data_IF_292073553264
#
_entry.id   IF_292073553264
#
_cell.length_a   1.000
_cell.length_b   1.000
_cell.length_c   1.000
_cell.angle_alpha   90.00
_cell.angle_beta   90.00
_cell.angle_gamma   90.00
#
_symmetry.space_group_name_H-M   'P 1'
#
loop_
_entity.id
_entity.type
_entity.pdbx_description
1 polymer ?
#
# COMPACT_ATOMS: atom_id res chain seq x y z
N UNK A 1 -18.08 -13.48 11.47
CA UNK A 1 -17.46 -13.07 11.88
C UNK A 1 -17.73 -12.35 10.96
N UNK A 2 -17.82 -10.62 11.71
CA UNK A 2 -18.39 -9.16 10.98
C UNK A 2 -16.80 -9.07 10.55
N UNK A 3 -16.62 -9.14 9.26
CA UNK A 3 -14.78 -8.79 8.92
C UNK A 3 -14.98 -7.21 8.45
N UNK A 4 -16.12 -6.56 8.73
CA UNK A 4 -16.03 -5.15 8.71
C UNK A 4 -15.39 -4.26 8.16
N UNK A 5 -13.82 -4.38 9.23
CA UNK A 5 -12.70 -4.02 9.46
C UNK A 5 -10.92 -4.48 9.94
N UNK A 6 -10.16 -4.06 8.99
CA UNK A 6 -8.73 -4.49 9.53
C UNK A 6 -8.73 -4.54 11.49
N UNK A 7 -8.34 -5.10 12.24
CA UNK A 7 -7.62 -4.87 13.58
C UNK A 7 -6.69 -4.01 13.75
N UNK A 8 -7.05 -3.16 14.57
CA UNK A 8 -6.10 -1.62 14.93
C UNK A 8 -4.62 -1.88 14.44
N UNK A 9 -4.06 -3.29 14.93
CA UNK A 9 -2.86 -3.71 15.44
C UNK A 9 -2.39 -3.89 13.50
N UNK A 10 -3.06 -4.46 13.18
CA UNK A 10 -3.25 -5.07 11.35
C UNK A 10 -2.78 -3.68 11.01
N UNK A 11 -3.70 -2.60 10.61
CA UNK A 11 -3.76 -1.62 10.16
C UNK A 11 -2.53 -0.48 10.62
N UNK A 12 -1.86 -0.84 11.98
CA UNK A 12 -1.00 0.33 12.05
C UNK A 12 0.62 -1.15 11.58
N UNK A 13 0.34 -2.21 11.47
CA UNK A 13 1.86 -2.57 10.85
C UNK A 13 1.35 -2.62 9.27
N UNK A 14 0.71 -2.68 8.71
CA UNK A 14 0.74 -2.22 7.54
C UNK A 14 1.02 -0.95 7.02
N UNK A 15 0.28 0.00 7.70
CA UNK A 15 0.73 1.78 7.96
C UNK A 15 2.30 1.80 7.76
N UNK A 16 3.17 1.24 8.98
CA UNK A 16 4.89 1.35 9.61
C UNK A 16 5.05 0.58 7.98
N UNK A 17 5.05 -1.03 7.52
CA UNK A 17 5.49 -1.21 6.32
C UNK A 17 5.19 -0.33 5.03
N UNK A 18 4.37 0.21 5.18
CA UNK A 18 4.29 1.35 3.26
C UNK A 18 5.16 2.38 3.72
N UNK A 19 5.71 3.07 5.08
CA UNK A 19 6.19 4.18 5.81
C UNK A 19 7.34 3.95 5.20
N UNK A 20 7.67 2.78 5.65
CA UNK A 20 9.42 2.57 5.19
C UNK A 20 9.77 2.50 3.62
N UNK A 21 8.63 2.41 3.38
CA UNK A 21 9.05 2.67 1.74
C UNK A 21 9.06 3.83 0.81
N UNK A 22 8.66 4.71 1.63
CA UNK A 22 8.46 6.22 1.37
C UNK A 22 8.87 7.23 2.51
N UNK A 23 10.18 7.67 2.65
CA UNK A 23 10.31 8.54 3.32
C UNK A 23 9.51 9.64 3.99
N UNK A 24 9.46 10.00 4.94
CA UNK A 24 8.36 11.36 5.28
C UNK A 24 7.19 11.27 4.59
N UNK A 25 6.24 10.08 4.83
CA UNK A 25 5.06 9.79 3.90
C UNK A 25 4.47 9.23 5.65
N UNK A 26 3.35 9.35 5.71
CA UNK A 26 2.41 8.50 6.26
C UNK A 26 1.05 8.33 5.44
N UNK A 27 0.29 7.14 5.69
CA UNK A 27 -0.67 6.41 4.83
C UNK A 27 -2.07 6.63 5.67
N UNK A 28 -3.28 7.20 5.10
CA UNK A 28 -4.63 6.80 5.12
C UNK A 28 -4.98 5.65 4.59
N UNK A 29 -5.49 4.44 5.38
CA UNK A 29 -6.43 3.02 4.92
C UNK A 29 -7.69 3.78 4.50
N UNK A 30 -8.16 2.81 3.41
CA UNK A 30 -9.21 2.98 3.23
C UNK A 30 -9.88 1.26 2.43
N UNK A 31 -10.20 0.87 3.56
CA UNK A 31 -10.42 -0.75 3.30
C UNK A 31 -11.49 -1.06 2.75
N UNK A 32 -11.52 -2.27 2.24
CA UNK A 32 -12.82 -3.06 2.07
C UNK A 32 -12.37 -4.52 1.72
N UNK A 33 -13.65 -5.11 2.91
CA UNK A 33 -13.50 -6.59 2.93
C UNK A 33 -14.88 -7.22 2.20
N UNK A 34 -14.39 -8.43 1.75
CA UNK A 34 -15.42 -9.46 1.97
C UNK A 34 -14.52 -10.84 1.86
N UNK A 35 -15.68 -12.10 2.07
CA UNK A 35 -15.02 -13.37 2.77
C UNK A 35 -13.83 -13.50 2.40
N UNK A 36 -12.90 -13.34 1.12
CA UNK A 36 -12.05 -13.83 0.65
C UNK A 36 -11.02 -13.09 0.03
N UNK A 37 -11.72 -11.73 0.20
CA UNK A 37 -10.95 -10.43 -0.57
C UNK A 37 -10.57 -9.52 0.47
N UNK A 38 -10.13 -8.77 0.41
CA UNK A 38 -9.90 -7.53 0.52
C UNK A 38 -8.95 -6.47 -0.36
N UNK A 39 -9.15 -5.37 -0.10
CA UNK A 39 -8.82 -4.10 -0.89
C UNK A 39 -8.19 -3.51 0.01
N UNK A 40 -7.14 -2.90 -0.03
CA UNK A 40 -6.53 -1.34 1.04
C UNK A 40 -6.16 -0.20 -0.12
N UNK A 41 -6.70 0.76 -0.49
CA UNK A 41 -6.14 1.69 -0.44
C UNK A 41 -5.18 2.46 0.32
N UNK A 42 -3.79 2.68 -0.01
CA UNK A 42 -3.04 3.34 1.00
C UNK A 42 -2.57 5.13 -0.05
N UNK A 43 -3.63 6.12 0.67
CA UNK A 43 -3.85 7.17 0.11
C UNK A 43 -2.52 7.92 0.95
N UNK A 44 -1.10 8.57 0.35
CA UNK A 44 0.06 9.15 1.00
C UNK A 44 -0.31 10.82 1.29
N UNK A 45 0.21 11.07 2.38
CA UNK A 45 0.51 12.38 2.72
C UNK A 45 1.98 13.12 3.40
N UNK A 46 2.21 13.94 2.89
CA UNK A 46 3.72 14.39 3.74
C UNK A 46 3.58 14.50 5.17
N UNK A 47 4.94 13.91 5.78
CA UNK A 47 4.53 14.47 7.43
C UNK A 47 5.93 15.78 7.04
N UNK A 48 5.72 16.82 6.56
CA UNK A 48 6.66 17.65 6.64
C UNK A 48 6.72 17.79 8.13
N UNK A 49 8.42 18.24 8.27
CA UNK A 49 8.95 18.59 9.24
C UNK A 49 8.23 19.09 10.58
N UNK A 50 8.49 17.92 11.69
CA UNK A 50 7.30 18.22 12.21
C UNK A 50 7.28 18.93 14.00
N UNK A 51 7.01 20.50 13.05
CA UNK A 51 6.31 21.61 14.00
C UNK A 51 5.17 21.96 14.37
N UNK A 52 4.76 21.27 15.46
CA UNK A 52 2.93 21.16 15.24
C UNK A 52 2.65 22.56 15.18
N UNK A 53 3.48 23.37 15.28
CA UNK A 53 2.88 25.37 16.00
C UNK A 53 3.00 26.12 14.68
N UNK A 54 3.52 25.57 13.44
CA UNK A 54 3.63 25.81 12.30
C UNK A 54 2.59 24.81 10.93
N UNK A 55 2.26 24.28 11.58
CA UNK A 55 1.04 23.49 10.65
C UNK A 55 0.18 24.64 9.82
N UNK A 56 0.07 24.49 8.38
CA UNK A 56 -1.31 25.52 7.69
C UNK A 56 -2.84 24.30 8.03
N UNK A 57 -2.54 23.71 8.70
CA UNK A 57 -3.79 23.11 8.91
C UNK A 57 -3.54 22.08 10.40
N UNK A 58 -4.40 22.14 10.86
CA UNK A 58 -4.32 20.99 12.09
C UNK A 58 -4.45 19.12 11.98
N UNK A 59 -5.22 19.36 10.78
CA UNK A 59 -5.90 18.27 10.57
C UNK A 59 -4.54 17.54 9.69
N UNK A 60 -3.89 16.27 9.88
CA UNK A 60 -2.84 15.65 9.16
C UNK A 60 -3.34 15.19 7.73
N UNK A 61 -4.61 14.56 7.64
CA UNK A 61 -5.42 14.06 5.79
C UNK A 61 -5.73 15.12 5.28
N UNK A 62 -5.48 16.48 5.46
CA UNK A 62 -5.84 17.82 4.89
C UNK A 62 -5.28 17.41 3.39
N UNK A 63 -6.30 17.75 2.47
CA UNK A 63 -5.57 17.73 1.26
C UNK A 63 -4.68 18.57 1.07
N UNK A 64 -3.83 19.46 1.68
CA UNK A 64 -3.03 20.41 1.95
C UNK A 64 -1.98 19.61 1.61
N UNK A 65 -1.95 17.67 2.81
CA UNK A 65 -0.25 17.40 2.80
C UNK A 65 -0.55 15.90 1.77
N UNK A 66 -1.76 16.11 0.51
CA UNK A 66 -2.17 15.13 0.03
C UNK A 66 -0.45 14.86 -1.03
N UNK A 67 -0.38 13.52 -1.01
CA UNK A 67 1.01 13.04 -1.96
C UNK A 67 0.25 12.15 -2.96
N UNK A 68 -0.26 12.06 -4.14
CA UNK A 68 -1.02 10.88 -4.48
C UNK A 68 0.23 10.84 -5.82
N UNK A 69 1.33 10.77 -6.02
CA UNK A 69 2.55 10.03 -6.16
C UNK A 69 3.12 9.11 -5.41
N UNK A 70 2.35 9.00 -4.52
CA UNK A 70 3.22 7.28 -3.64
C UNK A 70 1.80 6.53 -3.18
N UNK A 71 0.72 7.11 -4.09
CA UNK A 71 -0.31 5.73 -3.94
C UNK A 71 -0.47 4.79 -4.30
N UNK A 72 -1.10 3.77 -3.41
CA UNK A 72 -1.08 2.30 -4.37
C UNK A 72 -2.16 1.63 -3.43
N UNK A 73 -2.55 1.17 -4.45
CA UNK A 73 -3.55 -0.54 -3.88
C UNK A 73 -3.03 -1.52 -3.35
N UNK A 74 -3.41 -2.55 -2.12
CA UNK A 74 -3.11 -3.71 -2.02
C UNK A 74 -4.31 -4.19 -2.44
N UNK A 75 -4.01 -5.82 -3.13
CA UNK A 75 -5.52 -6.48 -2.91
C UNK A 75 -4.73 -8.19 -2.56
N UNK A 76 -5.22 -8.33 -1.91
CA UNK A 76 -5.08 -9.90 -0.94
C UNK A 76 -6.38 -10.54 -1.30
N UNK A 77 -6.13 -11.96 -2.24
CA UNK A 77 -7.47 -13.37 -2.46
C UNK A 77 -6.48 -14.13 -2.80
N UNK A 78 -6.70 -15.69 -2.55
CA UNK A 78 -6.47 -16.68 -2.53
C UNK A 78 -5.10 -16.76 -2.32
N UNK A 79 -4.47 -16.96 -1.33
CA UNK A 79 -3.00 -16.65 -1.53
C UNK A 79 -2.62 -16.28 -2.29
N UNK A 80 -3.02 -14.80 -2.81
CA UNK A 80 -1.88 -14.08 -3.83
C UNK A 80 -2.05 -12.52 -3.60
N UNK A 81 -1.07 -11.75 -3.57
CA UNK A 81 -1.16 -10.24 -3.35
C UNK A 81 -0.70 -9.83 -4.38
N UNK A 82 -1.31 -8.44 -4.53
CA UNK A 82 -1.45 -7.50 -5.99
C UNK A 82 -1.16 -6.43 -4.89
N UNK A 83 0.15 -5.35 -5.80
CA UNK A 83 0.06 -4.29 -5.08
C UNK A 83 0.27 -3.48 -7.06
N UNK A 84 -0.50 -2.54 -6.83
CA UNK A 84 -1.13 -1.86 -7.79
C UNK A 84 -0.61 -0.13 -7.61
N UNK A 85 0.12 0.64 -8.53
CA UNK A 85 0.38 2.23 -8.17
C UNK A 85 0.73 2.69 -9.14
N UNK A 86 0.26 4.26 -9.14
CA UNK A 86 0.44 5.14 -10.46
C UNK A 86 2.01 5.62 -10.70
N UNK A 87 2.77 5.00 -11.85
CA UNK A 87 3.92 5.26 -12.31
C UNK A 87 4.74 5.96 -13.53
N UNK A 88 4.99 6.75 -13.37
CA UNK A 88 5.78 7.66 -14.42
C UNK A 88 4.37 8.00 -15.47
N UNK A 89 3.21 7.97 -14.89
CA UNK A 89 1.95 7.85 -16.14
C UNK A 89 1.17 6.82 -16.44
N UNK A 90 1.83 5.58 -16.00
CA UNK A 90 0.87 4.24 -15.97
C UNK A 90 0.55 3.32 -14.64
N UNK A 91 -0.12 2.73 -14.98
CA UNK A 91 -0.22 1.95 -13.47
C UNK A 91 0.62 0.54 -13.58
N UNK A 92 1.19 0.21 -12.87
CA UNK A 92 1.91 -1.01 -12.87
C UNK A 92 1.90 -1.97 -11.60
N UNK A 93 1.26 -2.90 -11.73
CA UNK A 93 1.13 -4.05 -10.57
C UNK A 93 1.87 -5.08 -10.66
N UNK A 94 2.39 -5.22 -9.32
CA UNK A 94 3.11 -6.46 -8.70
C UNK A 94 2.52 -7.49 -8.54
N UNK A 95 2.42 -8.77 -8.60
CA UNK A 95 1.85 -9.90 -8.15
C UNK A 95 2.32 -10.81 -7.60
N UNK A 96 2.10 -11.44 -6.70
CA UNK A 96 3.22 -11.25 -5.08
C UNK A 96 2.40 -12.41 -4.98
N UNK A 97 3.26 -13.75 -4.91
CA UNK A 97 3.10 -15.21 -3.73
C UNK A 97 4.92 -15.14 -3.06
N UNK A 98 4.90 -16.57 -2.16
CA UNK A 98 5.74 -16.51 -1.66
C UNK A 98 7.14 -17.48 -2.63
N UNK A 99 6.48 -17.76 -3.87
CA UNK A 99 7.62 -18.45 -4.30
C UNK A 99 7.84 -18.16 -5.90
N UNK A 100 6.86 -16.66 -6.05
CA UNK A 100 6.80 -16.24 -7.56
C UNK A 100 6.25 -15.48 -7.30
N UNK A 101 7.06 -13.84 -8.06
CA UNK A 101 6.42 -12.67 -8.59
C UNK A 101 6.43 -12.20 -9.92
N UNK A 102 6.16 -11.32 -9.97
CA UNK A 102 6.16 -10.55 -11.88
C UNK A 102 5.28 -9.26 -11.61
N UNK A 103 5.65 -8.56 -12.53
CA UNK A 103 5.23 -7.20 -12.93
C UNK A 103 4.29 -7.06 -14.29
N UNK A 104 3.15 -6.50 -14.01
CA UNK A 104 2.31 -6.29 -15.08
C UNK A 104 1.93 -4.79 -15.19
N UNK A 105 2.13 -4.12 -16.72
CA UNK A 105 1.42 -2.85 -17.05
C UNK A 105 0.09 -2.86 -17.11
N UNK A 106 -0.27 -1.72 -17.59
CA UNK A 106 -1.74 -1.40 -17.87
C UNK A 106 -2.52 -2.36 -18.79
N UNK A 107 -1.76 -3.00 -19.80
CA UNK A 107 -2.12 -3.69 -21.01
C UNK A 107 -2.20 -5.58 -20.43
N UNK A 108 -1.52 -5.85 -19.25
CA UNK A 108 -1.87 -6.98 -18.91
C UNK A 108 0.01 -7.95 -19.32
N UNK A 109 0.55 -6.93 -19.65
CA UNK A 109 1.81 -7.57 -20.08
C UNK A 109 3.09 -7.61 -19.36
N UNK A 110 3.11 -8.81 -19.14
CA UNK A 110 4.71 -8.71 -18.29
C UNK A 110 5.80 -8.33 -18.24
N UNK A 111 6.32 -7.02 -17.69
CA UNK A 111 7.30 -6.02 -17.66
C UNK A 111 8.55 -6.62 -16.44
N UNK A 112 9.66 -6.28 -16.89
CA UNK A 112 10.77 -5.94 -15.69
C UNK A 112 10.36 -5.42 -14.45
N UNK A 113 10.71 -5.38 -13.36
CA UNK A 113 10.79 -4.61 -12.29
C UNK A 113 11.25 -3.08 -12.59
N UNK A 114 10.17 -1.90 -12.37
CA UNK A 114 10.21 -0.44 -12.75
C UNK A 114 11.22 -0.06 -11.47
N UNK A 115 12.15 0.43 -12.28
CA UNK A 115 13.10 1.71 -11.53
C UNK A 115 12.38 2.92 -11.51
N UNK A 116 12.81 3.31 -9.92
CA UNK A 116 13.12 2.81 -8.70
C UNK A 116 13.08 2.39 -7.69
N UNK A 117 11.11 2.35 -7.85
CA UNK A 117 10.53 1.79 -7.10
C UNK A 117 10.12 0.47 -6.88
N UNK A 118 10.38 -0.60 -7.73
CA UNK A 118 10.43 -1.53 -7.57
C UNK A 118 10.68 -2.55 -6.59
N UNK A 119 11.81 -2.82 -6.51
CA UNK A 119 12.36 -3.48 -4.95
C UNK A 119 11.66 -2.68 -3.63
N UNK A 120 10.75 -1.57 -3.54
CA UNK A 120 10.50 -0.93 -2.55
C UNK A 120 9.09 -2.05 -2.32
N UNK A 121 8.21 -1.97 -3.96
CA UNK A 121 7.57 -3.00 -3.39
C UNK A 121 7.45 -4.27 -3.43
N UNK A 122 8.46 -4.98 -3.97
CA UNK A 122 8.85 -6.06 -3.75
C UNK A 122 8.95 -6.21 -2.16
N UNK A 123 9.70 -5.84 -1.68
CA UNK A 123 10.30 -5.86 -0.34
C UNK A 123 9.14 -5.32 0.79
N UNK A 124 8.28 -4.66 -0.07
CA UNK A 124 6.54 -4.35 1.20
C UNK A 124 5.92 -5.82 0.71
N UNK A 125 5.67 -6.46 -0.36
CA UNK A 125 4.84 -7.52 -0.48
C UNK A 125 5.59 -8.58 0.41
N UNK A 126 6.49 -8.93 -0.07
CA UNK A 126 7.22 -9.68 0.93
C UNK A 126 6.97 -9.52 2.69
N UNK A 127 6.65 -8.41 3.60
CA UNK A 127 6.31 -7.95 4.73
C UNK A 127 4.65 -8.25 4.48
N UNK A 128 4.16 -7.72 3.68
CA UNK A 128 2.69 -7.66 4.39
C UNK A 128 1.89 -8.83 4.01
N UNK A 129 2.13 -9.55 2.93
CA UNK A 129 1.51 -11.35 2.44
C UNK A 129 1.85 -12.13 3.95
N UNK A 130 2.87 -12.27 4.72
CA UNK A 130 2.28 -12.82 5.80
C UNK A 130 1.54 -12.48 6.86
N UNK A 131 1.16 -11.17 6.94
CA UNK A 131 0.57 -11.03 8.26
C UNK A 131 -1.13 -10.94 7.60
N UNK A 132 -1.43 -10.86 5.92
CA UNK A 132 -2.54 -10.91 5.42
C UNK A 132 -2.95 -12.39 5.30
N UNK A 133 -2.07 -13.06 4.69
CA UNK A 133 -1.95 -14.70 5.22
C UNK A 133 -2.70 -15.14 6.53
N UNK A 134 -2.05 -14.72 7.55
CA UNK A 134 -2.33 -14.79 8.90
C UNK A 134 -3.68 -14.53 9.66
N UNK A 135 -4.46 -13.53 8.63
CA UNK A 135 -5.62 -12.86 9.04
C UNK A 135 -6.63 -13.10 8.26
N UNK A 136 -6.46 -13.87 7.21
CA UNK A 136 -7.45 -14.68 6.22
C UNK A 136 -7.48 -16.05 6.62
N UNK A 137 -6.69 -17.12 6.98
CA UNK A 137 -6.28 -18.08 7.44
C UNK A 137 -7.44 -18.73 8.44
#
# INVERSE_FOLDING_TARGET
MNLSNLSLELELAVCAIAAQAYAHTRYKLIVKISEDFITIEFQGYFTEQFNPKNRPDPNPNSNLYRNPRVDFSLNYFKDELILGGWWRGAILSLYYSPNQHFWLNEDGNEIASPYPDGDKFESMAAQLYPLLKQHFN
#
